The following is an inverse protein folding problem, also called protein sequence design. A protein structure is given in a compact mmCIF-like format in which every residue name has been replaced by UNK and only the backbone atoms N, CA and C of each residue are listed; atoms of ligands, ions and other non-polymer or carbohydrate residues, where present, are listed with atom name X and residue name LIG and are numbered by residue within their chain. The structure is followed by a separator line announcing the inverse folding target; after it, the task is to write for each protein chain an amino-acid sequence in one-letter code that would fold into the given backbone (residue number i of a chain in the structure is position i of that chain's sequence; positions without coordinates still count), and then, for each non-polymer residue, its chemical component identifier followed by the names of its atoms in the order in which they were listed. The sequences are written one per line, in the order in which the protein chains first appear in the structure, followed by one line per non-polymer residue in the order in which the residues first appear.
data_IF_357286635766
#
_entry.id   IF_357286635766
#
_cell.length_a   1.000
_cell.length_b   1.000
_cell.length_c   1.000
_cell.angle_alpha   90.00
_cell.angle_beta   90.00
_cell.angle_gamma   90.00
#
_symmetry.space_group_name_H-M   'P 1'
#
loop_
_entity.id
_entity.type
_entity.pdbx_description
1 polymer ?
#
# COMPACT_ATOMS: atom_id res chain seq x y z
N UNK A 1 23.18 9.65 -94.67
CA UNK A 1 22.77 10.62 -93.12
C UNK A 1 22.85 8.87 -92.20
N UNK A 2 24.16 8.91 -91.90
CA UNK A 2 24.42 7.59 -90.52
C UNK A 2 24.32 8.00 -89.38
N UNK A 3 22.97 7.08 -88.96
CA UNK A 3 22.74 7.49 -87.15
C UNK A 3 23.99 6.27 -86.24
N UNK A 4 24.43 7.09 -85.26
CA UNK A 4 25.33 6.89 -84.06
C UNK A 4 24.26 6.81 -83.44
N UNK A 5 23.62 5.28 -82.51
CA UNK A 5 22.99 4.86 -81.24
C UNK A 5 24.13 4.99 -80.18
N UNK A 6 24.27 6.22 -79.43
CA UNK A 6 24.88 6.50 -78.12
C UNK A 6 24.70 4.36 -77.74
N UNK A 7 25.96 3.56 -77.27
CA UNK A 7 25.52 2.34 -76.63
C UNK A 7 26.05 2.59 -74.90
N UNK A 8 24.57 2.68 -73.97
CA UNK A 8 24.76 2.82 -72.65
C UNK A 8 25.01 1.61 -72.07
N UNK A 9 26.29 1.27 -71.45
CA UNK A 9 27.12 0.38 -70.55
C UNK A 9 25.94 -0.43 -69.91
N UNK A 10 25.95 -1.50 -70.22
CA UNK A 10 24.80 -2.27 -69.25
C UNK A 10 25.07 -2.97 -68.29
N UNK A 11 25.93 -2.39 -66.97
CA UNK A 11 26.20 -3.17 -66.00
C UNK A 11 25.72 -4.30 -65.90
N UNK A 12 26.02 -5.28 -65.70
CA UNK A 12 24.85 -7.13 -65.60
C UNK A 12 25.53 -7.78 -64.33
N UNK A 13 24.69 -7.83 -63.82
CA UNK A 13 25.40 -8.81 -62.47
C UNK A 13 25.98 -10.23 -62.92
N UNK A 14 27.17 -9.83 -62.30
CA UNK A 14 27.86 -11.20 -62.93
C UNK A 14 27.13 -12.74 -62.44
N UNK A 15 27.44 -13.56 -62.88
CA UNK A 15 27.03 -14.92 -61.92
C UNK A 15 27.42 -15.26 -60.32
N UNK A 16 28.72 -15.08 -60.70
CA UNK A 16 29.04 -15.43 -58.80
C UNK A 16 28.69 -14.58 -57.53
N UNK A 17 28.51 -12.90 -58.27
CA UNK A 17 27.36 -11.89 -57.59
C UNK A 17 26.36 -12.78 -57.10
N UNK A 18 25.51 -12.84 -57.89
CA UNK A 18 24.17 -13.46 -58.09
C UNK A 18 24.24 -14.85 -57.01
N UNK A 19 25.30 -15.84 -56.88
CA UNK A 19 25.52 -16.55 -56.21
C UNK A 19 25.51 -16.71 -54.46
N UNK A 20 26.73 -15.23 -54.39
CA UNK A 20 27.23 -14.91 -53.39
C UNK A 20 26.07 -14.12 -52.43
N UNK A 21 25.36 -13.24 -53.14
CA UNK A 21 23.49 -12.59 -52.59
C UNK A 21 22.71 -14.37 -52.29
N UNK A 22 22.46 -14.90 -52.72
CA UNK A 22 21.55 -15.84 -52.71
C UNK A 22 22.13 -16.52 -51.60
N UNK A 23 23.26 -17.28 -51.66
CA UNK A 23 23.80 -17.58 -50.12
C UNK A 23 23.75 -16.89 -48.60
N UNK A 24 23.83 -15.17 -48.52
CA UNK A 24 23.59 -14.42 -47.72
C UNK A 24 22.15 -14.49 -47.68
N UNK A 25 21.68 -13.99 -49.00
CA UNK A 25 20.26 -13.87 -47.87
C UNK A 25 19.43 -15.19 -47.59
N UNK A 26 20.02 -16.58 -48.17
CA UNK A 26 19.23 -18.06 -47.31
C UNK A 26 19.90 -18.24 -46.03
N UNK A 27 20.92 -17.89 -45.27
CA UNK A 27 21.64 -17.77 -44.16
C UNK A 27 21.19 -16.95 -43.39
N UNK A 28 20.55 -15.86 -43.78
CA UNK A 28 19.95 -14.49 -42.98
C UNK A 28 18.41 -14.73 -42.69
N UNK A 29 17.88 -15.19 -43.89
CA UNK A 29 16.32 -16.20 -43.65
C UNK A 29 16.18 -17.23 -42.97
N UNK A 30 17.32 -18.26 -42.76
CA UNK A 30 16.93 -19.11 -41.87
C UNK A 30 17.21 -18.78 -40.11
N UNK A 31 17.94 -17.23 -40.20
CA UNK A 31 18.43 -17.09 -38.56
C UNK A 31 17.25 -16.41 -38.22
N UNK A 32 16.57 -15.41 -39.13
CA UNK A 32 15.46 -14.68 -38.96
C UNK A 32 14.54 -14.97 -38.66
N UNK A 33 14.35 -15.97 -39.09
CA UNK A 33 12.73 -17.23 -39.20
C UNK A 33 12.90 -17.77 -37.55
N UNK A 34 13.93 -18.26 -37.34
CA UNK A 34 14.18 -18.99 -36.02
C UNK A 34 14.07 -17.76 -35.04
N UNK A 35 14.77 -16.57 -34.68
CA UNK A 35 14.51 -15.83 -33.98
C UNK A 35 12.88 -14.94 -33.74
N UNK A 36 12.21 -14.95 -34.27
CA UNK A 36 10.71 -14.49 -34.95
C UNK A 36 10.13 -14.80 -34.16
N UNK A 37 10.25 -16.51 -34.59
CA UNK A 37 9.34 -17.72 -34.12
C UNK A 37 9.06 -17.77 -32.49
N UNK A 38 10.61 -17.45 -31.49
CA UNK A 38 10.66 -17.33 -30.58
C UNK A 38 10.03 -16.08 -29.65
N UNK A 39 10.16 -14.72 -30.38
CA UNK A 39 9.57 -14.12 -29.79
C UNK A 39 7.96 -13.66 -30.28
N UNK A 40 7.59 -14.63 -30.76
CA UNK A 40 5.78 -14.45 -31.46
C UNK A 40 5.34 -15.31 -30.23
N UNK A 41 6.09 -16.21 -29.64
CA UNK A 41 5.61 -17.29 -28.55
C UNK A 41 5.96 -16.62 -27.57
N UNK A 42 6.80 -15.59 -27.18
CA UNK A 42 6.74 -14.97 -25.66
C UNK A 42 5.80 -13.88 -25.85
N UNK A 43 5.53 -13.16 -26.81
CA UNK A 43 3.73 -12.16 -26.87
C UNK A 43 3.08 -13.45 -26.58
N UNK A 44 2.74 -13.85 -27.15
CA UNK A 44 1.19 -14.92 -26.91
C UNK A 44 1.31 -15.77 -25.17
N UNK A 45 2.55 -15.67 -25.08
CA UNK A 45 2.58 -16.09 -23.19
C UNK A 45 2.25 -14.66 -22.36
N UNK A 46 2.76 -13.34 -22.63
CA UNK A 46 2.85 -12.29 -22.15
C UNK A 46 0.94 -12.24 -22.50
N UNK A 47 0.09 -12.69 -23.22
CA UNK A 47 -1.01 -12.50 -23.67
C UNK A 47 -1.90 -13.41 -22.54
N UNK A 48 -1.53 -14.35 -22.76
CA UNK A 48 -1.94 -15.64 -21.67
C UNK A 48 -2.03 -15.32 -20.55
N UNK A 49 -0.49 -14.69 -19.77
CA UNK A 49 -0.43 -14.47 -18.45
C UNK A 49 -1.69 -12.66 -18.07
N UNK A 50 -1.14 -12.22 -19.04
CA UNK A 50 -2.60 -10.74 -18.82
C UNK A 50 -3.81 -11.18 -18.77
N UNK A 51 -4.16 -12.10 -19.74
CA UNK A 51 -5.84 -12.44 -20.08
C UNK A 51 -6.08 -13.06 -18.33
N UNK A 52 -5.03 -14.44 -18.20
CA UNK A 52 -5.38 -14.77 -17.14
C UNK A 52 -5.62 -14.06 -15.54
N UNK A 53 -4.34 -12.88 -15.51
CA UNK A 53 -4.46 -11.76 -14.36
C UNK A 53 -5.47 -11.37 -14.34
N UNK A 54 -6.37 -10.69 -15.64
CA UNK A 54 -7.24 -9.85 -15.76
C UNK A 54 -8.74 -10.63 -15.03
N UNK A 55 -8.67 -11.61 -15.53
CA UNK A 55 -9.80 -12.40 -15.02
C UNK A 55 -9.63 -13.00 -13.53
N UNK A 56 -8.39 -13.03 -12.95
CA UNK A 56 -8.29 -13.22 -12.16
C UNK A 56 -8.73 -12.19 -10.71
N UNK A 57 -8.10 -10.59 -11.24
CA UNK A 57 -8.83 -9.62 -10.24
C UNK A 57 -9.97 -9.12 -10.27
N UNK A 58 -10.67 -9.64 -11.96
CA UNK A 58 -12.36 -9.69 -11.72
C UNK A 58 -13.04 -10.14 -10.84
N UNK A 59 -12.60 -11.32 -10.87
CA UNK A 59 -12.68 -12.75 -9.79
C UNK A 59 -12.67 -12.12 -8.30
N UNK A 60 -12.21 -11.73 -7.45
CA UNK A 60 -11.42 -11.36 -6.73
C UNK A 60 -12.29 -10.11 -6.46
N UNK A 61 -12.15 -9.21 -6.96
CA UNK A 61 -12.97 -7.76 -6.71
C UNK A 61 -14.41 -7.77 -6.94
N UNK A 62 -15.23 -9.40 -7.58
CA UNK A 62 -16.62 -9.74 -7.48
C UNK A 62 -16.58 -11.01 -6.05
N UNK A 63 -15.51 -11.10 -5.52
CA UNK A 63 -16.11 -11.69 -4.04
C UNK A 63 -15.83 -10.85 -2.95
N UNK A 64 -14.68 -9.93 -3.30
CA UNK A 64 -14.82 -8.81 -2.42
C UNK A 64 -15.83 -7.90 -2.04
N UNK A 65 -16.70 -7.94 -3.16
CA UNK A 65 -18.17 -6.69 -3.23
C UNK A 65 -19.35 -7.80 -2.90
N UNK A 66 -19.31 -8.94 -2.50
CA UNK A 66 -20.32 -9.93 -1.65
C UNK A 66 -20.79 -10.73 -2.97
N UNK A 67 -20.31 -10.62 -4.61
CA UNK A 67 -20.94 -11.24 -5.41
C UNK A 67 -20.22 -12.99 -5.40
N UNK A 68 -20.83 -13.72 -5.99
CA UNK A 68 -20.62 -14.85 -6.44
C UNK A 68 -19.70 -15.46 -7.66
N UNK A 69 -19.33 -15.97 -8.11
CA UNK A 69 -18.24 -16.54 -9.31
C UNK A 69 -19.34 -17.57 -9.71
N UNK A 70 -19.30 -17.51 -11.27
CA UNK A 70 -19.70 -18.54 -12.07
C UNK A 70 -19.56 -19.94 -12.09
N UNK A 71 -20.34 -21.30 -12.01
CA UNK A 71 -19.86 -22.06 -12.57
C UNK A 71 -19.28 -22.75 -13.43
N UNK A 72 -18.18 -22.86 -13.79
CA UNK A 72 -17.22 -23.34 -14.96
C UNK A 72 -18.21 -23.61 -15.98
N UNK A 73 -18.11 -23.38 -17.29
CA UNK A 73 -18.84 -23.84 -18.32
C UNK A 73 -18.10 -25.25 -18.57
N UNK A 74 -19.34 -26.07 -19.16
CA UNK A 74 -19.26 -27.57 -19.64
C UNK A 74 -18.71 -28.35 -18.54
N UNK A 75 -19.04 -27.93 -16.83
CA UNK A 75 -18.70 -28.04 -15.93
C UNK A 75 -19.02 -30.04 -15.36
N UNK A 76 -17.75 -30.67 -15.31
CA UNK A 76 -18.37 -32.03 -14.98
C UNK A 76 -18.85 -32.49 -14.10
N UNK A 77 -19.90 -33.06 -13.86
CA UNK A 77 -20.27 -33.88 -12.93
C UNK A 77 -19.02 -34.84 -11.84
N UNK A 78 -18.30 -35.26 -12.31
CA UNK A 78 -16.92 -35.21 -11.42
C UNK A 78 -16.17 -34.48 -10.97
N UNK A 79 -15.78 -34.22 -9.72
CA UNK A 79 -15.14 -33.26 -8.89
C UNK A 79 -13.61 -33.67 -8.89
N UNK A 80 -12.78 -32.98 -8.99
CA UNK A 80 -11.08 -33.39 -8.94
C UNK A 80 -10.87 -32.57 -7.55
N UNK A 81 -10.27 -33.54 -6.53
CA UNK A 81 -10.24 -33.36 -5.88
C UNK A 81 -8.56 -32.67 -5.99
N UNK A 82 -8.33 -31.28 -5.66
CA UNK A 82 -6.94 -30.78 -5.36
C UNK A 82 -6.78 -30.05 -3.91
N UNK A 83 -6.02 -30.29 -3.14
CA UNK A 83 -5.07 -29.86 -2.13
C UNK A 83 -6.73 -30.23 -0.94
N UNK A 84 -7.23 -31.51 -1.19
CA UNK A 84 -7.92 -31.61 -0.13
C UNK A 84 -9.93 -30.76 -0.29
N UNK A 85 -9.96 -29.99 -1.31
CA UNK A 85 -11.01 -29.34 -1.92
C UNK A 85 -11.34 -30.06 -3.31
N UNK A 86 -12.54 -30.06 -3.04
CA UNK A 86 -13.69 -30.47 -4.16
C UNK A 86 -13.84 -29.82 -5.12
N UNK A 87 -13.45 -29.64 -6.62
CA UNK A 87 -13.42 -28.36 -7.39
C UNK A 87 -14.37 -28.76 -8.26
N UNK A 88 -14.98 -27.90 -8.58
CA UNK A 88 -15.89 -28.13 -9.91
C UNK A 88 -15.24 -27.42 -11.10
N UNK A 89 -14.62 -28.36 -12.17
CA UNK A 89 -13.76 -28.13 -13.27
C UNK A 89 -15.02 -27.97 -14.54
N UNK A 90 -14.10 -27.16 -15.40
CA UNK A 90 -14.63 -26.66 -16.53
C UNK A 90 -13.78 -25.96 -17.39
N UNK A 91 -14.60 -25.08 -18.10
CA UNK A 91 -13.82 -23.11 -19.34
C UNK A 91 -14.26 -22.40 -18.73
N UNK A 92 -13.56 -21.51 -18.74
CA UNK A 92 -13.90 -20.10 -18.34
C UNK A 92 -14.50 -19.24 -19.85
N UNK A 93 -15.63 -19.87 -19.92
CA UNK A 93 -16.48 -19.30 -21.12
C UNK A 93 -17.98 -18.71 -20.82
N UNK A 94 -18.88 -18.44 -21.73
CA UNK A 94 -19.51 -17.17 -21.82
C UNK A 94 -20.37 -17.22 -20.23
N UNK A 95 -20.86 -18.02 -19.76
CA UNK A 95 -21.18 -18.02 -18.98
C UNK A 95 -20.63 -17.66 -17.43
N UNK A 96 -19.61 -18.15 -17.53
CA UNK A 96 -18.57 -17.80 -16.42
C UNK A 96 -18.10 -16.17 -16.34
N UNK A 97 -18.40 -15.78 -18.12
CA UNK A 97 -17.88 -14.45 -18.90
C UNK A 97 -19.18 -13.43 -18.07
N UNK A 98 -20.23 -14.18 -18.22
CA UNK A 98 -21.48 -13.31 -18.34
C UNK A 98 -21.40 -12.40 -16.86
N UNK A 99 -21.11 -13.42 -15.61
CA UNK A 99 -21.24 -12.67 -14.25
C UNK A 99 -19.97 -11.70 -14.15
N UNK A 100 -18.52 -11.86 -14.74
CA UNK A 100 -17.82 -10.64 -14.69
C UNK A 100 -17.32 -9.78 -15.72
N UNK A 101 -18.63 -9.46 -16.62
CA UNK A 101 -18.68 -9.25 -17.78
C UNK A 101 -18.42 -7.46 -17.77
N UNK A 102 -19.05 -7.13 -16.92
CA UNK A 102 -19.12 -5.66 -15.90
C UNK A 102 -17.64 -5.17 -16.08
N UNK A 103 -16.61 -5.86 -15.89
CA UNK A 103 -15.26 -5.34 -15.57
C UNK A 103 -14.23 -5.42 -16.62
N UNK A 104 -14.80 -6.59 -17.68
CA UNK A 104 -14.35 -7.19 -18.72
C UNK A 104 -14.90 -7.13 -19.68
N UNK A 105 -14.04 -6.35 -20.68
CA UNK A 105 -14.29 -5.14 -21.87
C UNK A 105 -14.65 -6.92 -23.35
N UNK A 106 -13.99 -7.85 -23.23
CA UNK A 106 -14.16 -9.24 -23.97
C UNK A 106 -13.64 -10.53 -23.47
N UNK A 107 -14.62 -11.40 -23.90
CA UNK A 107 -14.10 -13.11 -23.04
C UNK A 107 -12.61 -13.25 -23.66
N UNK A 108 -11.46 -13.29 -22.91
CA UNK A 108 -10.21 -13.85 -23.41
C UNK A 108 -10.12 -14.96 -23.73
N UNK A 109 -9.37 -15.27 -24.92
CA UNK A 109 -9.34 -16.66 -25.07
C UNK A 109 -7.53 -16.96 -25.58
N UNK A 110 -7.33 -18.28 -25.74
CA UNK A 110 -5.68 -18.19 -26.47
C UNK A 110 -5.51 -18.09 -27.42
N UNK A 111 -4.47 -17.23 -27.55
CA UNK A 111 -3.86 -16.62 -28.35
C UNK A 111 -3.55 -17.76 -29.42
N UNK A 112 -3.09 -18.74 -29.46
CA UNK A 112 -2.58 -19.78 -30.08
C UNK A 112 -3.88 -20.87 -30.64
N UNK A 113 -4.64 -21.49 -29.52
CA UNK A 113 -5.08 -22.78 -29.91
C UNK A 113 -7.05 -22.07 -30.10
N UNK A 114 -7.22 -20.76 -29.83
CA UNK A 114 -8.05 -20.02 -29.87
C UNK A 114 -9.34 -21.03 -28.82
N UNK A 115 -9.00 -21.54 -27.77
CA UNK A 115 -9.96 -22.26 -26.96
C UNK A 115 -9.91 -21.11 -25.61
N UNK A 116 -10.60 -21.68 -24.65
CA UNK A 116 -11.10 -20.78 -23.61
C UNK A 116 -10.26 -21.50 -22.33
N UNK A 117 -10.02 -20.44 -21.52
CA UNK A 117 -8.59 -20.92 -20.66
C UNK A 117 -9.65 -21.74 -19.73
N UNK A 118 -8.72 -23.17 -18.70
CA UNK A 118 -8.94 -23.58 -17.85
C UNK A 118 -9.52 -23.32 -16.61
N UNK A 119 -10.74 -23.64 -16.11
CA UNK A 119 -11.61 -22.95 -14.61
C UNK A 119 -12.24 -23.81 -13.48
N UNK A 120 -11.60 -24.11 -12.46
CA UNK A 120 -11.97 -24.43 -11.71
C UNK A 120 -12.42 -23.88 -10.40
N UNK A 121 -13.63 -24.08 -9.90
CA UNK A 121 -14.39 -23.63 -8.67
C UNK A 121 -14.21 -24.33 -7.56
N UNK A 122 -14.37 -23.92 -6.63
CA UNK A 122 -14.43 -24.57 -5.25
C UNK A 122 -16.37 -25.26 -5.27
N UNK A 123 -16.54 -26.07 -4.16
CA UNK A 123 -18.27 -26.57 -3.94
C UNK A 123 -18.73 -25.65 -3.23
N UNK A 124 -18.04 -24.66 -2.77
CA UNK A 124 -18.85 -23.34 -1.92
C UNK A 124 -18.47 -21.97 -2.35
N UNK A 125 -17.78 -21.75 -4.05
CA UNK A 125 -17.94 -20.74 -4.50
C UNK A 125 -16.94 -19.81 -4.01
N UNK A 126 -15.92 -20.00 -2.94
CA UNK A 126 -15.18 -19.07 -2.30
C UNK A 126 -13.70 -19.00 -3.15
N UNK A 127 -13.48 -19.95 -3.49
CA UNK A 127 -11.90 -20.42 -4.35
C UNK A 127 -12.39 -20.53 -5.56
N UNK A 128 -11.10 -20.35 -6.49
CA UNK A 128 -10.95 -20.33 -7.68
C UNK A 128 -9.82 -20.57 -8.49
N UNK A 129 -9.37 -21.46 -9.62
CA UNK A 129 -8.34 -21.51 -10.42
C UNK A 129 -8.37 -21.27 -11.66
N UNK A 130 -8.08 -20.01 -12.04
CA UNK A 130 -7.74 -20.64 -14.17
C UNK A 130 -6.25 -20.83 -14.38
N UNK A 131 -5.94 -21.81 -15.27
CA UNK A 131 -5.03 -22.22 -15.90
C UNK A 131 -4.86 -22.06 -16.87
N UNK A 132 -3.42 -21.68 -17.72
CA UNK A 132 -2.85 -22.19 -19.18
C UNK A 132 -2.07 -22.70 -19.25
N UNK A 133 -1.64 -23.30 -20.72
CA UNK A 133 0.03 -24.19 -21.00
C UNK A 133 0.70 -23.00 -21.71
N UNK A 134 1.66 -22.11 -21.16
CA UNK A 134 2.64 -21.60 -21.95
C UNK A 134 3.33 -22.71 -23.53
N UNK A 135 3.68 -21.79 -23.95
CA UNK A 135 3.98 -22.29 -25.24
C UNK A 135 5.45 -23.38 -24.51
N UNK A 136 6.57 -22.78 -23.97
CA UNK A 136 6.96 -23.70 -23.34
C UNK A 136 6.65 -25.28 -22.44
N UNK A 137 5.35 -25.11 -22.09
CA UNK A 137 4.60 -26.11 -21.59
C UNK A 137 4.51 -26.06 -19.90
N UNK A 138 5.23 -24.96 -19.58
CA UNK A 138 5.27 -24.80 -18.24
C UNK A 138 3.26 -24.38 -18.22
N UNK A 139 2.93 -24.83 -16.94
CA UNK A 139 1.61 -24.73 -16.41
C UNK A 139 1.71 -23.04 -15.81
N UNK A 140 1.14 -22.25 -16.15
CA UNK A 140 0.65 -20.63 -15.78
C UNK A 140 -0.81 -20.65 -14.85
N UNK A 141 -0.37 -20.48 -13.93
CA UNK A 141 -2.39 -20.86 -13.46
C UNK A 141 -2.22 -19.88 -12.08
N UNK A 142 -3.42 -18.60 -11.97
CA UNK A 142 -4.10 -17.25 -11.04
C UNK A 142 -5.22 -17.97 -10.74
N UNK A 143 -4.81 -18.31 -9.06
CA UNK A 143 -5.97 -18.16 -8.24
C UNK A 143 -5.90 -17.74 -6.49
N UNK A 144 -6.90 -17.35 -6.55
CA UNK A 144 -7.34 -17.01 -5.15
C UNK A 144 -6.87 -18.03 -3.84
N UNK A 145 -6.75 -19.38 -4.28
CA UNK A 145 -6.37 -20.61 -3.16
C UNK A 145 -5.08 -20.52 -2.59
N UNK A 146 -4.61 -21.01 -1.40
CA UNK A 146 -3.25 -21.05 -1.03
C UNK A 146 -3.25 -22.33 -0.32
N UNK A 147 -2.63 -23.34 -1.09
CA UNK A 147 -2.25 -24.69 -0.49
C UNK A 147 -1.71 -24.64 1.44
N UNK A 148 -1.44 -23.43 2.12
CA UNK A 148 -1.36 -23.28 3.30
C UNK A 148 -2.08 -23.33 4.33
N UNK A 149 -3.74 -23.59 3.79
CA UNK A 149 -4.43 -24.09 4.51
C UNK A 149 -4.81 -25.52 4.63
N UNK A 150 -4.34 -26.27 4.08
CA UNK A 150 -4.51 -27.69 4.07
C UNK A 150 -3.21 -28.84 4.95
N UNK A 151 -2.05 -28.48 4.71
CA UNK A 151 -0.65 -28.70 5.58
C UNK A 151 -1.44 -28.65 7.42
N UNK A 152 -2.43 -27.66 7.78
CA UNK A 152 -3.09 -27.06 9.02
C UNK A 152 -4.16 -28.40 9.15
N UNK A 153 -4.75 -29.38 8.02
CA UNK A 153 -5.42 -30.49 8.42
C UNK A 153 -5.46 -31.61 8.42
N UNK A 154 -4.10 -32.12 7.94
CA UNK A 154 -3.63 -33.74 8.28
C UNK A 154 -2.65 -34.07 9.60
N UNK A 155 -2.15 -33.02 10.61
CA UNK A 155 -1.78 -33.30 11.61
C UNK A 155 -3.11 -33.76 12.86
N UNK A 156 -4.11 -33.01 12.48
CA UNK A 156 -5.17 -33.42 12.84
C UNK A 156 -5.92 -34.55 12.78
N UNK A 157 -6.04 -35.61 13.30
CA UNK A 157 -7.37 -36.55 13.11
C UNK A 157 -8.60 -36.25 14.47
N UNK A 158 -8.40 -36.04 15.45
CA UNK A 158 -9.25 -34.93 16.51
C UNK A 158 -8.58 -33.78 17.33
N UNK A 159 -8.11 -33.04 16.17
CA UNK A 159 -6.88 -31.59 17.04
C UNK A 159 -6.56 -30.91 16.13
N UNK A 160 -7.22 -29.62 16.42
CA UNK A 160 -6.75 -28.28 15.97
C UNK A 160 -6.36 -27.83 14.48
N UNK A 161 -7.38 -27.32 13.81
CA UNK A 161 -7.35 -26.68 12.43
C UNK A 161 -6.69 -25.57 12.98
N UNK A 162 -5.12 -25.57 12.79
CA UNK A 162 -4.36 -24.36 12.13
C UNK A 162 -5.09 -23.35 11.30
N UNK A 163 -5.54 -22.33 12.00
CA UNK A 163 -5.87 -21.35 10.97
C UNK A 163 -4.99 -20.85 10.37
N UNK A 164 -4.18 -20.82 8.95
CA UNK A 164 -3.51 -20.10 8.64
C UNK A 164 -3.74 -18.29 9.39
N UNK A 165 -3.59 -17.90 9.94
CA UNK A 165 -3.50 -16.84 10.85
C UNK A 165 -2.36 -15.43 10.04
N UNK A 166 -3.45 -14.67 9.58
CA UNK A 166 -3.54 -13.55 9.09
C UNK A 166 -2.47 -12.46 10.02
N UNK A 167 -1.41 -11.55 9.54
CA UNK A 167 -0.37 -10.89 10.21
C UNK A 167 -1.63 -9.68 10.19
N UNK A 168 -1.68 -9.43 11.66
CA UNK A 168 -2.24 -7.70 11.78
C UNK A 168 -1.27 -6.44 11.33
N UNK A 169 -1.82 -5.40 10.70
CA UNK A 169 -1.07 -4.58 9.70
C UNK A 169 -1.97 -3.02 10.81
N UNK A 170 -1.11 -2.34 10.57
CA UNK A 170 -1.63 -0.61 10.87
C UNK A 170 -2.90 -0.47 9.66
N UNK A 171 -3.84 -0.25 10.26
CA UNK A 171 -5.03 0.63 9.12
C UNK A 171 -4.55 1.95 9.60
N UNK A 172 -4.41 2.62 9.93
CA UNK A 172 -4.43 4.48 10.58
C UNK A 172 -3.66 4.45 11.62
N UNK A 173 -3.59 5.67 11.96
CA UNK A 173 -3.05 6.01 13.38
C UNK A 173 -4.00 7.54 13.31
N UNK A 174 -4.62 7.22 14.55
CA UNK A 174 -5.45 9.07 15.15
C UNK A 174 -5.23 9.19 16.73
N UNK A 175 -5.61 10.33 16.47
CA UNK A 175 -4.60 11.53 17.34
C UNK A 175 -3.84 12.75 17.13
N UNK A 176 -2.81 13.03 18.10
CA UNK A 176 -1.79 14.03 17.69
C UNK A 176 -1.60 13.89 16.40
N UNK A 177 -2.22 15.17 15.40
CA UNK A 177 -1.42 15.04 13.98
C UNK A 177 -0.35 16.21 14.23
N UNK A 178 0.36 16.73 14.82
CA UNK A 178 1.48 17.48 14.89
C UNK A 178 2.56 16.93 16.46
N UNK A 179 3.53 16.77 16.10
CA UNK A 179 4.06 16.32 17.05
C UNK A 179 5.27 17.44 17.69
N UNK A 180 5.16 18.11 18.55
CA UNK A 180 6.05 19.33 19.11
C UNK A 180 7.01 18.94 20.11
N UNK A 181 8.43 19.31 19.98
CA UNK A 181 9.14 19.16 21.31
C UNK A 181 8.86 19.34 22.19
N UNK A 182 8.86 18.77 23.57
CA UNK A 182 9.01 18.49 24.89
C UNK A 182 7.56 19.14 25.27
N UNK A 183 6.22 18.90 24.38
CA UNK A 183 5.11 18.73 24.31
C UNK A 183 4.30 16.97 24.57
N UNK A 184 3.82 16.85 25.38
CA UNK A 184 2.81 15.57 25.25
C UNK A 184 2.25 15.30 23.87
N UNK A 185 2.53 14.15 23.66
CA UNK A 185 1.22 13.64 22.48
C UNK A 185 0.78 11.98 23.01
N UNK A 186 -0.56 11.59 22.43
CA UNK A 186 -0.69 10.83 22.19
C UNK A 186 -1.45 10.23 20.70
N UNK A 187 -1.26 9.00 20.10
CA UNK A 187 -1.43 8.51 18.94
C UNK A 187 -2.19 7.14 19.59
N UNK A 188 -2.96 6.87 18.47
CA UNK A 188 -3.96 5.62 18.98
C UNK A 188 -3.47 4.56 17.64
N UNK A 189 -2.73 3.72 17.42
CA UNK A 189 -2.67 2.91 16.46
C UNK A 189 -4.33 2.34 15.99
N UNK A 190 -4.58 2.04 14.71
CA UNK A 190 -5.93 1.16 15.03
C UNK A 190 -5.08 -0.18 13.89
N UNK A 191 -5.48 -1.41 14.68
CA UNK A 191 -5.02 -2.17 13.78
C UNK A 191 -6.30 -2.98 12.98
N UNK A 192 -5.73 -3.89 12.02
CA UNK A 192 -6.78 -4.73 11.66
C UNK A 192 -6.17 -6.22 11.17
N UNK A 193 -7.10 -6.88 11.35
CA UNK A 193 -6.88 -8.75 11.29
C UNK A 193 -7.59 -9.29 10.49
N UNK A 194 -7.70 -9.45 9.36
CA UNK A 194 -8.77 -10.61 8.52
C UNK A 194 -8.97 -11.35 8.98
N UNK A 195 -8.42 -12.36 9.81
CA UNK A 195 -9.08 -13.41 10.66
C UNK A 195 -9.76 -12.88 11.97
N UNK A 196 -9.50 -11.61 12.25
CA UNK A 196 -10.49 -11.23 13.54
C UNK A 196 -9.41 -11.27 14.88
N UNK A 197 -8.36 -11.74 15.07
CA UNK A 197 -7.75 -11.95 16.01
C UNK A 197 -7.22 -10.35 16.91
N UNK A 198 -7.48 -10.80 17.84
CA UNK A 198 -6.93 -9.16 18.86
C UNK A 198 -5.86 -8.77 19.05
N UNK A 199 -5.06 -8.32 17.96
CA UNK A 199 -3.63 -7.64 17.11
C UNK A 199 -3.30 -6.91 18.58
N UNK A 200 -1.76 -6.96 19.34
CA UNK A 200 -1.30 -6.19 20.42
C UNK A 200 -0.02 -5.50 19.84
N UNK A 201 0.33 -4.04 19.90
CA UNK A 201 1.64 -3.79 19.86
C UNK A 201 2.93 -3.41 20.80
N UNK A 202 3.68 -3.55 20.15
CA UNK A 202 5.08 -3.76 21.52
C UNK A 202 6.48 -2.78 20.51
N UNK A 203 7.07 -2.53 21.36
CA UNK A 203 8.69 -2.11 20.41
C UNK A 203 9.67 -2.19 21.51
N UNK A 204 10.73 -2.59 20.78
CA UNK A 204 12.56 -3.07 21.31
C UNK A 204 13.27 -1.91 21.46
N UNK A 205 13.09 -0.84 20.54
CA UNK A 205 14.00 0.27 20.55
C UNK A 205 12.94 1.59 20.29
N UNK A 206 11.86 1.92 21.29
CA UNK A 206 11.52 3.17 21.57
C UNK A 206 12.50 4.47 21.63
N UNK A 207 12.06 5.37 21.07
CA UNK A 207 12.89 6.71 21.18
C UNK A 207 13.06 7.14 22.68
N UNK A 208 13.94 7.49 23.36
CA UNK A 208 13.58 8.59 24.93
C UNK A 208 12.26 9.22 25.15
N UNK A 209 11.60 8.58 25.98
CA UNK A 209 10.19 9.86 26.13
C UNK A 209 9.28 8.95 25.60
N UNK A 210 9.34 8.23 24.83
CA UNK A 210 8.15 7.50 24.33
C UNK A 210 7.07 6.34 25.12
N UNK A 211 6.36 5.69 25.19
CA UNK A 211 5.89 4.37 25.95
C UNK A 211 4.25 4.29 24.93
N UNK A 212 4.55 2.56 25.41
CA UNK A 212 3.54 1.99 24.69
C UNK A 212 2.61 1.66 25.59
N UNK A 213 1.13 1.86 25.40
CA UNK A 213 0.44 1.25 26.63
C UNK A 213 -0.84 0.56 25.98
N UNK A 214 -1.18 -0.33 25.76
CA UNK A 214 -2.50 -1.09 25.14
C UNK A 214 -1.92 -0.89 23.25
N UNK A 215 -2.84 -0.17 22.85
CA UNK A 215 -2.34 0.26 21.18
C UNK A 215 -2.26 1.75 21.50
N UNK A 216 -2.06 2.65 22.54
CA UNK A 216 -1.81 3.95 22.12
C UNK A 216 -0.05 4.11 22.63
N UNK A 217 0.44 5.23 21.65
CA UNK A 217 1.73 5.36 21.60
C UNK A 217 1.63 6.81 22.52
N UNK A 218 2.30 7.00 23.49
CA UNK A 218 2.06 8.37 24.02
C UNK A 218 3.80 8.81 24.97
N UNK A 219 3.95 9.91 25.05
CA UNK A 219 5.12 10.30 25.78
C UNK A 219 5.53 12.07 24.91
N UNK A 220 6.86 12.62 25.25
CA UNK A 220 7.63 13.49 24.60
C UNK A 220 8.62 13.45 24.58
N UNK A 221 9.33 14.04 23.36
CA UNK A 221 10.34 14.14 23.04
C UNK A 221 11.26 15.60 23.01
N UNK A 222 12.17 15.70 23.48
CA UNK A 222 12.59 16.86 23.84
C UNK A 222 13.46 18.04 22.53
N UNK A 223 13.92 17.18 21.84
CA UNK A 223 14.86 17.86 20.70
C UNK A 223 14.10 17.59 19.20
N UNK A 224 13.65 18.54 18.45
CA UNK A 224 13.20 18.04 17.18
C UNK A 224 14.02 17.46 15.82
N UNK A 225 13.30 16.81 15.34
CA UNK A 225 13.98 16.00 14.17
C UNK A 225 13.01 14.69 13.86
N UNK A 226 13.67 13.99 13.24
CA UNK A 226 12.97 12.28 12.78
C UNK A 226 13.59 11.81 13.96
N UNK A 227 12.81 10.59 14.13
CA UNK A 227 13.21 9.36 14.97
C UNK A 227 12.12 8.06 14.37
N UNK A 228 12.80 7.10 14.70
CA UNK A 228 12.27 5.73 14.16
C UNK A 228 12.43 4.70 15.03
N UNK A 229 11.50 4.08 14.58
CA UNK A 229 11.55 2.51 15.70
C UNK A 229 10.84 1.62 15.10
N UNK A 230 10.66 0.34 15.40
CA UNK A 230 10.55 -0.61 15.44
C UNK A 230 8.77 -1.25 16.11
N UNK A 231 7.91 -0.92 15.30
CA UNK A 231 6.59 -1.23 15.90
C UNK A 231 6.15 -2.61 15.80
N UNK A 232 6.38 -3.79 16.55
CA UNK A 232 5.74 -5.76 16.35
C UNK A 232 4.29 -5.47 16.90
N UNK A 233 3.68 -6.02 16.06
CA UNK A 233 2.37 -5.88 15.87
C UNK A 233 2.31 -7.44 16.45
N UNK A 234 1.63 -8.00 17.39
CA UNK A 234 1.19 -9.47 17.71
C UNK A 234 -0.02 -9.79 17.90
N UNK A 235 -0.55 -10.78 17.31
CA UNK A 235 -1.78 -11.29 17.68
C UNK A 235 -1.82 -12.57 18.36
N UNK A 236 -0.87 -12.76 18.85
CA UNK A 236 -0.93 -14.19 19.57
C UNK A 236 -0.27 -15.45 19.39
N UNK A 237 -0.16 -15.13 17.70
CA UNK A 237 0.13 -16.76 16.81
C UNK A 237 1.24 -16.05 15.91
N UNK A 238 0.98 -15.20 15.18
CA UNK A 238 2.09 -14.37 14.69
C UNK A 238 2.24 -12.90 14.71
N UNK A 239 3.51 -12.54 14.22
CA UNK A 239 4.25 -11.24 14.18
C UNK A 239 4.42 -10.32 12.72
N UNK A 240 4.31 -9.14 13.30
CA UNK A 240 4.82 -8.57 12.10
C UNK A 240 5.52 -6.87 12.10
N UNK A 241 6.63 -6.80 11.95
CA UNK A 241 7.33 -5.73 12.00
C UNK A 241 7.66 -4.76 11.31
N UNK A 242 7.01 -2.88 11.62
CA UNK A 242 6.79 -2.48 10.78
C UNK A 242 7.81 -0.90 11.37
N UNK A 243 8.65 -0.36 10.86
CA UNK A 243 9.33 0.84 10.94
C UNK A 243 8.61 2.27 10.89
N UNK A 244 8.54 2.93 12.01
CA UNK A 244 7.38 4.27 11.86
C UNK A 244 8.33 4.98 12.60
N UNK A 245 8.27 6.18 11.03
CA UNK A 245 8.51 7.43 11.59
C UNK A 245 8.04 8.44 12.39
N UNK A 246 8.74 9.24 13.06
CA UNK A 246 7.82 9.66 14.24
C UNK A 246 8.89 11.57 13.86
N UNK A 247 7.70 12.39 13.30
CA UNK A 247 8.73 13.36 12.92
C UNK A 247 8.21 14.64 14.29
N UNK A 248 9.01 15.16 14.69
CA UNK A 248 9.02 15.82 15.57
C UNK A 248 9.28 17.63 15.00
N UNK A 249 8.11 18.16 15.47
CA UNK A 249 8.57 19.69 14.95
C UNK A 249 8.71 20.65 16.31
N UNK A 250 9.37 21.66 15.59
CA UNK A 250 10.24 22.94 16.61
C UNK A 250 8.69 23.53 17.97
N UNK A 251 8.80 23.56 19.03
CA UNK A 251 8.02 24.22 19.35
C UNK A 251 7.70 25.58 19.00
N UNK A 252 6.86 26.37 18.68
CA UNK A 252 6.75 27.50 18.55
C UNK A 252 6.40 28.24 19.71
N UNK A 253 7.81 28.99 19.69
CA UNK A 253 7.79 29.68 21.22
C UNK A 253 8.59 31.10 20.74
N UNK A 254 8.42 32.20 21.53
CA UNK A 254 9.08 33.56 21.60
C UNK A 254 9.57 34.02 22.88
N UNK A 255 10.98 34.90 22.90
CA UNK A 255 11.10 35.37 23.57
C UNK A 255 11.10 36.83 24.06
N UNK A 256 10.41 37.23 23.46
CA UNK A 256 9.95 38.83 23.31
C UNK A 256 8.64 38.77 24.12
N UNK A 257 8.10 38.22 24.92
CA UNK A 257 7.13 38.70 25.66
C UNK A 257 7.49 38.84 27.14
N UNK A 258 7.97 39.76 27.87
CA UNK A 258 8.14 40.12 29.02
C UNK A 258 7.04 40.62 30.16
N UNK A 259 6.54 40.45 30.84
CA UNK A 259 5.56 41.29 31.98
C UNK A 259 6.85 41.89 33.13
N UNK A 260 6.71 42.90 33.05
CA UNK A 260 7.58 43.81 33.89
C UNK A 260 7.40 43.35 35.57
N UNK A 261 8.82 42.99 36.33
CA UNK A 261 8.24 42.73 37.85
C UNK A 261 8.31 41.12 38.17
N UNK A 262 8.58 40.27 37.44
CA UNK A 262 8.89 38.95 38.11
C UNK A 262 9.52 37.98 37.24
N UNK A 263 10.41 36.67 37.82
CA UNK A 263 11.07 36.19 36.78
C UNK A 263 10.12 35.20 36.13
N UNK A 264 9.64 35.44 35.44
CA UNK A 264 8.73 34.46 34.19
C UNK A 264 9.86 33.79 33.76
N UNK A 265 9.34 32.29 33.66
CA UNK A 265 9.61 31.31 32.79
C UNK A 265 9.96 31.65 31.42
N UNK A 266 10.86 32.61 30.48
CA UNK A 266 10.47 32.66 29.23
C UNK A 266 10.19 31.59 28.27
N UNK A 267 10.35 30.08 28.46
CA UNK A 267 10.47 29.06 27.76
C UNK A 267 8.53 28.73 27.98
N UNK A 268 7.62 29.10 28.69
CA UNK A 268 5.99 29.15 28.57
C UNK A 268 5.41 29.94 27.28
N UNK A 269 6.59 30.83 26.66
CA UNK A 269 5.55 31.38 26.00
C UNK A 269 5.49 30.49 24.65
N UNK A 270 4.16 30.35 23.95
CA UNK A 270 4.00 29.63 22.93
C UNK A 270 3.63 30.41 22.04
N UNK A 271 3.78 30.20 20.75
CA UNK A 271 3.29 31.11 19.58
C UNK A 271 1.92 30.75 18.71
N UNK A 272 0.89 31.26 18.16
CA UNK A 272 -0.28 30.77 17.66
C UNK A 272 -0.43 31.72 16.55
N UNK A 273 -1.20 31.78 15.26
CA UNK A 273 -1.32 32.09 14.11
C UNK A 273 -2.75 33.21 14.70
N UNK A 274 -2.68 34.16 14.77
CA UNK A 274 -3.83 35.18 14.86
C UNK A 274 -5.16 35.16 13.73
N UNK A 275 -5.10 34.10 12.83
CA UNK A 275 -5.95 34.34 11.68
C UNK A 275 -6.57 32.71 11.98
N UNK A 276 -5.93 31.30 12.39
CA UNK A 276 -6.60 30.31 12.80
C UNK A 276 -6.34 29.49 14.49
N UNK A 277 -5.57 30.45 14.80
CA UNK A 277 -5.73 29.81 15.89
C UNK A 277 -4.81 28.48 16.94
N UNK A 278 -3.80 28.38 15.57
CA UNK A 278 -3.33 27.11 15.20
C UNK A 278 -1.40 27.80 15.76
N UNK A 279 -0.62 26.71 16.10
CA UNK A 279 0.53 26.55 16.49
C UNK A 279 0.99 26.76 15.50
N UNK A 280 1.86 28.07 15.20
CA UNK A 280 2.81 28.30 14.34
C UNK A 280 4.24 28.97 14.72
N UNK A 281 5.50 28.68 14.15
CA UNK A 281 6.58 29.77 14.46
C UNK A 281 6.65 31.11 13.60
N UNK A 282 5.65 31.09 13.13
CA UNK A 282 5.78 32.76 12.42
C UNK A 282 4.01 33.50 13.09
N UNK A 283 3.73 32.70 14.13
CA UNK A 283 2.89 33.04 14.93
C UNK A 283 2.67 34.89 15.23
N UNK A 284 1.98 35.65 15.37
CA UNK A 284 2.07 36.79 15.51
C UNK A 284 0.91 37.11 17.17
N UNK A 285 0.51 36.11 17.53
CA UNK A 285 -0.27 35.94 18.78
C UNK A 285 0.58 35.01 19.75
N UNK A 286 1.07 35.11 20.91
CA UNK A 286 1.85 34.47 21.94
C UNK A 286 0.49 34.38 23.24
N UNK A 287 0.82 32.94 23.58
CA UNK A 287 -0.01 32.81 25.19
C UNK A 287 1.21 31.97 26.06
N UNK A 288 1.39 32.59 27.33
CA UNK A 288 1.95 32.23 28.53
C UNK A 288 0.90 30.97 29.13
N UNK A 289 1.95 29.45 29.09
CA UNK A 289 1.42 27.96 29.41
C UNK A 289 2.31 27.73 30.50
N UNK A 290 1.69 27.90 31.46
CA UNK A 290 2.27 27.29 32.60
C UNK A 290 2.80 25.51 32.61
N UNK A 291 3.79 25.34 32.67
CA UNK A 291 3.87 23.59 33.25
C UNK A 291 3.23 23.76 31.45
N UNK A 292 3.44 23.81 30.55
CA UNK A 292 2.95 23.82 29.14
C UNK A 292 3.40 21.91 28.85
N UNK A 293 4.75 21.80 29.30
CA UNK A 293 5.04 19.99 29.12
C UNK A 293 4.17 19.12 30.04
N UNK A 294 3.32 19.09 30.75
CA UNK A 294 2.15 18.56 31.05
C UNK A 294 1.12 18.26 30.77
N UNK A 295 0.79 19.20 29.42
CA UNK A 295 -0.04 18.73 28.38
C UNK A 295 0.01 18.21 26.99
N UNK A 296 -0.74 18.15 26.15
CA UNK A 296 -1.13 17.68 25.09
C UNK A 296 -1.44 19.37 24.50
N UNK A 297 -0.90 19.50 22.79
CA UNK A 297 -1.29 21.05 22.33
C UNK A 297 -2.95 21.08 22.19
N UNK A 298 -3.64 20.21 21.72
CA UNK A 298 -4.86 20.81 22.02
C UNK A 298 -5.42 21.33 23.26
N UNK A 299 -4.74 20.40 24.48
CA UNK A 299 -5.70 20.43 25.71
C UNK A 299 -4.69 21.98 26.29
N UNK A 300 -3.86 22.45 25.66
CA UNK A 300 -3.26 23.80 25.88
C UNK A 300 -3.94 24.94 24.89
N UNK A 301 -4.62 24.23 23.66
CA UNK A 301 -5.57 25.27 22.73
C UNK A 301 -6.90 25.40 23.18
N UNK A 302 -7.46 24.35 23.75
CA UNK A 302 -8.63 24.15 24.80
C UNK A 302 -8.82 25.15 25.91
N UNK A 303 -7.59 25.31 26.76
CA UNK A 303 -7.25 26.44 27.86
C UNK A 303 -7.59 27.09 27.13
N UNK A 304 -6.51 27.60 25.90
CA UNK A 304 -6.72 29.26 25.99
C UNK A 304 -7.86 29.93 25.35
N UNK A 305 -8.76 29.10 24.23
CA UNK A 305 -9.65 29.26 23.80
C UNK A 305 -10.71 29.68 25.04
N UNK A 306 -10.90 28.97 26.54
CA UNK A 306 -11.47 28.93 27.94
C UNK A 306 -11.45 30.32 28.45
N UNK A 307 -9.95 30.94 28.31
CA UNK A 307 -9.53 32.02 29.36
C UNK A 307 -9.76 32.92 28.48
N UNK A 308 -9.98 33.30 27.03
CA UNK A 308 -9.97 34.07 25.96
C UNK A 308 -11.60 34.53 26.61
N UNK A 309 -12.58 33.55 25.99
CA UNK A 309 -13.73 33.78 26.14
C UNK A 309 -14.37 34.44 28.20
N UNK A 310 -13.52 33.96 28.57
CA UNK A 310 -13.99 34.76 30.36
C UNK A 310 -13.16 36.03 30.83
N UNK A 311 -11.81 36.55 29.50
CA UNK A 311 -11.33 37.65 29.72
C UNK A 311 -10.40 37.35 30.83
N UNK A 312 -9.68 36.62 30.80
CA UNK A 312 -8.91 36.34 32.08
C UNK A 312 -7.45 36.42 31.42
N UNK A 313 -7.21 36.16 30.07
CA UNK A 313 -5.78 36.98 29.40
C UNK A 313 -5.50 38.59 29.71
N UNK A 314 -4.39 38.96 30.56
CA UNK A 314 -4.05 40.58 30.45
C UNK A 314 -3.05 40.65 29.22
N UNK A 315 -3.31 41.77 28.42
CA UNK A 315 -2.54 41.88 26.89
C UNK A 315 -1.67 42.42 27.82
N UNK A 316 -0.21 41.98 27.22
CA UNK A 316 1.45 42.61 27.44
C UNK A 316 1.92 43.05 26.36
N UNK A 317 2.05 44.35 26.25
CA UNK A 317 2.89 44.03 24.71
C UNK A 317 3.87 45.37 24.91
N UNK A 318 5.15 44.78 24.83
CA UNK A 318 6.56 45.64 24.45
C UNK A 318 7.48 45.52 23.35
N UNK A 319 6.86 45.26 21.80
CA UNK A 319 7.28 44.87 20.74
C UNK A 319 7.32 43.44 20.42
N UNK A 320 6.89 43.33 19.81
CA UNK A 320 6.57 41.59 18.69
C UNK A 320 5.45 41.31 18.58
N UNK A 321 5.48 39.94 19.26
CA UNK A 321 3.50 38.90 19.03
C UNK A 321 2.76 39.71 19.92
N UNK A 322 1.48 39.82 19.95
CA UNK A 322 0.32 40.12 20.75
C UNK A 322 0.74 39.35 22.05
N UNK A 323 1.28 39.50 23.33
CA UNK A 323 1.22 38.23 23.98
C UNK A 323 0.09 38.43 25.21
N UNK A 324 -0.31 37.41 25.84
CA UNK A 324 -1.55 37.01 26.57
C UNK A 324 -0.93 36.26 27.78
N UNK A 325 -1.23 36.77 28.90
CA UNK A 325 -0.78 35.94 30.06
C UNK A 325 -1.67 36.49 31.05
N UNK A 326 -2.23 35.15 31.80
CA UNK A 326 -3.14 34.93 32.96
C UNK A 326 -2.43 35.51 33.85
N UNK A 327 -2.76 36.87 34.41
CA UNK A 327 -2.82 37.19 35.87
C UNK A 327 -3.02 36.46 37.41
N UNK A 328 -4.09 35.33 37.12
CA UNK A 328 -4.35 34.30 38.37
C UNK A 328 -3.40 32.72 38.48
N UNK A 329 -2.27 33.01 37.72
CA UNK A 329 -1.14 32.32 38.05
C UNK A 329 -0.16 32.87 37.95
N UNK A 330 0.54 33.64 39.19
CA UNK A 330 1.28 33.87 40.13
C UNK A 330 0.85 32.27 41.41
N UNK A 331 1.53 31.25 41.27
CA UNK A 331 1.11 30.35 42.00
C UNK A 331 -0.14 29.89 43.26
N UNK A 332 -0.91 29.59 42.08
CA UNK A 332 -1.68 28.33 43.57
C UNK A 332 -1.46 27.12 42.27
#
# INVERSE_FOLDING_TARGET
MLLKISQKDKNAFTLIEIVIVLAIISILVVSSYVGYSFYVSKARDATRISDLTNISDTMDYLLLNGGSLAIPDGSSLEKVEMNGILWKQGIYGKESYSKSSKDLTYLPIDPLTKENYKYFLSEDGRFYKIEAILEDGQKYSKTNFTPSLIVKNKEITSKTTNILNNLPFVKSFTGDNTIYSEIKFLVTAELEDADGDEATISSKNLPRGITINGKNISGSISEEGTYSFDLELNDGKDKNTINIPIYVSALPRTSQCYIGGGSIDPTGWLLFNSSNGQPDMNGDIAFYVKDYKNYRMNEIIGRINEKLNSGLYTPASFGGPTCYFDNNELFG
#
